data_IF_347027580082
#
_entry.id   IF_347027580082
#
_cell.length_a   1.000
_cell.length_b   1.000
_cell.length_c   1.000
_cell.angle_alpha   90.00
_cell.angle_beta   90.00
_cell.angle_gamma   90.00
#
_symmetry.space_group_name_H-M   'P 1'
#
loop_
_entity.id
_entity.type
_entity.pdbx_description
1 polymer ?
#
# COMPACT_ATOMS: atom_id res chain seq x y z
N UNK A 1 10.74 17.01 -7.36
CA UNK A 1 9.49 17.17 -6.47
C UNK A 1 9.47 16.20 -5.06
N UNK A 2 10.11 16.53 -3.78
CA UNK A 2 9.92 15.59 -2.69
C UNK A 2 8.21 15.10 -2.55
N UNK A 3 8.13 14.15 -3.51
CA UNK A 3 6.18 13.44 -3.48
C UNK A 3 6.14 13.07 -1.91
N UNK A 4 6.85 13.07 -0.81
CA UNK A 4 6.25 12.53 0.36
C UNK A 4 5.96 13.48 1.59
N UNK A 5 6.02 15.06 1.13
CA UNK A 5 5.45 15.93 1.72
C UNK A 5 3.53 16.17 1.68
N UNK A 6 3.58 16.00 1.02
CA UNK A 6 2.22 16.21 0.36
C UNK A 6 0.56 14.97 1.10
N UNK A 7 1.30 13.64 0.66
CA UNK A 7 0.69 12.40 1.76
C UNK A 7 1.09 12.73 3.05
N UNK A 8 2.00 13.17 3.79
CA UNK A 8 1.99 13.73 5.37
C UNK A 8 1.18 14.80 5.24
N UNK A 9 0.97 15.67 4.88
CA UNK A 9 0.27 17.08 4.85
C UNK A 9 -1.71 16.37 4.88
N UNK A 10 -1.91 15.63 3.88
CA UNK A 10 -3.40 14.88 3.76
C UNK A 10 -3.40 14.59 4.79
N UNK A 11 -2.65 13.55 5.11
CA UNK A 11 -2.90 12.58 6.61
C UNK A 11 -2.65 13.47 7.25
N UNK A 12 -1.83 14.63 7.99
CA UNK A 12 -2.04 15.04 9.31
C UNK A 12 -3.60 15.91 8.98
N UNK A 13 -4.39 16.31 8.09
CA UNK A 13 -5.47 16.97 8.15
C UNK A 13 -6.77 16.39 8.05
N UNK A 14 -6.26 14.83 7.53
CA UNK A 14 -7.74 13.86 7.51
C UNK A 14 -7.63 13.37 9.13
N UNK A 15 -6.32 13.43 9.67
CA UNK A 15 -6.77 12.61 10.92
C UNK A 15 -7.21 13.97 11.69
N UNK A 16 -6.84 15.17 11.41
CA UNK A 16 -7.89 16.13 12.24
C UNK A 16 -9.12 16.51 12.38
N UNK A 17 -9.63 15.97 11.18
CA UNK A 17 -10.62 16.15 11.39
C UNK A 17 -11.68 14.77 11.44
N UNK A 18 -10.71 13.90 12.26
CA UNK A 18 -11.10 12.53 12.93
C UNK A 18 -11.31 11.58 11.89
N UNK A 19 -10.58 11.73 10.62
CA UNK A 19 -10.84 10.28 9.67
C UNK A 19 -10.11 9.58 10.40
N UNK A 20 -9.99 8.20 10.25
CA UNK A 20 -8.95 7.13 10.45
C UNK A 20 -7.95 6.57 9.01
N UNK A 21 -6.84 7.74 9.26
CA UNK A 21 -5.96 6.82 7.86
C UNK A 21 -5.09 6.05 8.19
N UNK A 22 -4.94 5.11 6.95
CA UNK A 22 -4.31 4.13 6.73
C UNK A 22 -2.53 4.80 6.80
N UNK A 23 -1.53 4.10 7.54
CA UNK A 23 -0.02 4.28 7.49
C UNK A 23 0.71 3.91 5.89
N UNK A 24 0.14 3.20 5.63
CA UNK A 24 0.98 2.72 4.34
C UNK A 24 0.28 3.91 3.02
N UNK A 25 1.35 4.62 2.20
CA UNK A 25 0.65 5.15 1.05
C UNK A 25 0.64 4.76 -0.46
N UNK A 26 0.23 4.74 -1.29
CA UNK A 26 0.58 4.25 -2.71
C UNK A 26 0.81 5.77 -3.55
N UNK A 27 2.07 5.19 -4.59
CA UNK A 27 2.24 6.36 -4.73
C UNK A 27 1.51 6.04 -6.24
N UNK A 28 1.37 7.30 -7.23
CA UNK A 28 1.01 7.19 -8.43
C UNK A 28 2.08 6.76 -9.16
N UNK A 29 1.42 5.48 -9.70
CA UNK A 29 2.85 4.77 -10.30
C UNK A 29 2.40 4.02 -11.46
N UNK A 30 3.07 4.02 -12.60
CA UNK A 30 2.70 3.59 -14.08
C UNK A 30 1.98 2.37 -13.85
N UNK A 31 3.43 1.48 -12.99
CA UNK A 31 2.28 -0.05 -13.47
C UNK A 31 1.53 -0.32 -12.47
N UNK A 32 0.47 0.57 -11.69
CA UNK A 32 -0.99 -0.05 -11.43
C UNK A 32 -1.63 0.04 -12.95
N UNK A 33 -1.24 1.03 -13.48
CA UNK A 33 -2.12 0.96 -14.63
C UNK A 33 -2.18 0.15 -15.75
N UNK A 34 -0.80 0.00 -15.95
CA UNK A 34 -0.04 -1.21 -17.04
C UNK A 34 -0.43 -2.75 -16.73
N UNK A 35 -0.30 -2.95 -15.16
CA UNK A 35 -0.87 -4.35 -14.68
C UNK A 35 -2.48 -4.19 -14.98
N UNK A 36 -3.34 -3.50 -14.91
CA UNK A 36 -4.46 -3.58 -14.72
C UNK A 36 -4.87 -3.75 -16.34
N UNK A 37 -4.70 -3.00 -17.35
CA UNK A 37 -4.72 -3.10 -18.89
C UNK A 37 -4.16 -4.26 -19.24
N UNK A 38 -3.43 -5.24 -18.68
CA UNK A 38 -2.65 -6.32 -19.01
C UNK A 38 -3.78 -7.64 -18.59
N UNK A 39 -4.74 -7.06 -17.50
CA UNK A 39 -5.40 -8.10 -16.73
C UNK A 39 -4.36 -8.72 -15.66
N UNK A 40 -3.76 -8.27 -15.14
CA UNK A 40 -2.83 -8.75 -13.94
C UNK A 40 -2.82 -8.02 -12.81
N UNK A 41 -2.85 -8.59 -11.79
CA UNK A 41 -2.19 -7.79 -10.30
C UNK A 41 -1.18 -7.18 -10.21
N UNK A 42 -0.32 -6.22 -9.93
CA UNK A 42 1.09 -5.53 -9.95
C UNK A 42 1.61 -6.53 -9.26
N UNK A 43 1.56 -7.58 -8.58
CA UNK A 43 2.63 -8.69 -8.46
C UNK A 43 2.99 -9.57 -9.43
N UNK A 44 1.62 -9.72 -10.48
CA UNK A 44 2.42 -11.01 -11.38
C UNK A 44 2.79 -10.18 -12.64
N UNK A 45 2.62 -8.71 -12.75
CA UNK A 45 3.01 -7.48 -13.69
C UNK A 45 4.21 -7.40 -13.46
N UNK A 46 4.48 -7.37 -12.47
CA UNK A 46 6.05 -5.82 -11.64
C UNK A 46 6.23 -6.86 -10.20
N UNK A 47 7.11 -8.17 -10.22
CA UNK A 47 6.51 -9.22 -8.46
C UNK A 47 7.46 -8.08 -7.88
N UNK A 48 8.83 -7.93 -7.99
CA UNK A 48 9.92 -6.93 -6.98
C UNK A 48 9.66 -5.51 -7.43
N UNK A 49 8.20 -5.03 -8.17
CA UNK A 49 8.20 -3.78 -7.73
C UNK A 49 7.96 -2.73 -6.93
N UNK A 50 7.73 -1.80 -7.10
CA UNK A 50 7.42 -0.75 -6.44
C UNK A 50 5.93 -0.69 -5.52
N UNK A 51 5.22 -0.84 -6.92
CA UNK A 51 3.96 -0.96 -6.66
C UNK A 51 3.63 -2.45 -6.07
N UNK A 52 4.00 -3.39 -6.49
CA UNK A 52 4.19 -5.22 -5.24
C UNK A 52 4.38 -4.79 -4.07
N UNK A 53 5.27 -3.71 -3.78
CA UNK A 53 6.32 -3.68 -2.50
C UNK A 53 4.60 -3.16 -1.47
N UNK A 54 4.30 -1.77 -2.11
CA UNK A 54 3.20 -0.96 -1.58
C UNK A 54 1.80 -1.59 -1.55
N UNK A 55 0.90 -2.57 -2.20
CA UNK A 55 0.00 -3.27 -2.37
C UNK A 55 0.23 -4.75 -0.83
N UNK A 56 1.53 -4.85 -0.70
CA UNK A 56 1.68 -5.91 -0.05
C UNK A 56 1.56 -5.25 1.50
N UNK A 57 2.27 -4.00 1.51
CA UNK A 57 2.46 -3.25 2.86
C UNK A 57 0.92 -3.14 3.15
N UNK A 58 0.11 -2.48 2.17
CA UNK A 58 -1.57 -2.20 2.77
C UNK A 58 -1.64 -3.32 2.94
N UNK A 59 -1.63 -4.62 2.56
CA UNK A 59 -2.36 -5.69 2.30
C UNK A 59 -2.12 -6.06 3.81
N UNK A 60 -1.01 -6.53 4.18
CA UNK A 60 -0.37 -6.17 5.67
C UNK A 60 -0.74 -5.45 7.04
N UNK A 61 -0.88 -4.13 6.61
CA UNK A 61 -1.52 -3.35 7.70
C UNK A 61 -3.31 -3.63 7.48
N UNK A 62 -3.71 -4.08 6.43
CA UNK A 62 -5.24 -4.09 7.16
C UNK A 62 -5.32 -5.41 7.45
N UNK A 63 -4.79 -7.11 7.30
CA UNK A 63 -4.64 -8.10 7.61
C UNK A 63 -4.40 -8.16 9.42
N UNK A 64 -3.29 -7.29 9.94
CA UNK A 64 -3.48 -6.66 11.32
C UNK A 64 -4.34 -6.26 11.70
N UNK A 65 -4.89 -5.21 11.33
CA UNK A 65 -5.93 -4.56 12.26
C UNK A 65 -7.18 -5.51 11.96
N UNK A 66 -7.16 -6.46 11.70
CA UNK A 66 -8.35 -7.28 11.44
C UNK A 66 -7.80 -8.43 12.26
N UNK A 67 -7.05 -8.77 13.29
CA UNK A 67 -6.55 -10.09 13.86
C UNK A 67 -6.23 -11.02 12.89
N UNK A 68 -5.56 -11.38 11.65
CA UNK A 68 -5.47 -11.86 10.71
C UNK A 68 -4.10 -12.18 10.98
N UNK A 69 -3.53 -12.67 12.16
CA UNK A 69 -1.67 -12.64 12.36
C UNK A 69 -1.45 -13.53 11.18
N UNK A 70 -0.09 -13.19 11.09
CA UNK A 70 0.82 -12.92 10.31
C UNK A 70 0.94 -14.70 9.89
N UNK A 71 1.33 -15.35 8.71
CA UNK A 71 1.09 -16.60 8.32
C UNK A 71 2.82 -17.30 8.07
N UNK A 72 3.85 -16.03 7.67
CA UNK A 72 4.67 -15.94 8.21
C UNK A 72 5.86 -15.78 9.22
N UNK A 73 5.09 -15.99 10.46
CA UNK A 73 5.78 -16.07 11.98
C UNK A 73 6.06 -17.53 12.17
N UNK A 74 5.35 -18.53 11.32
CA UNK A 74 5.44 -19.89 11.76
C UNK A 74 6.40 -20.89 10.54
N UNK A 75 7.37 -20.65 10.17
CA UNK A 75 8.14 -20.82 8.96
C UNK A 75 9.89 -20.76 8.82
N UNK A 76 10.33 -20.29 10.50
CA UNK A 76 11.70 -19.91 10.40
C UNK A 76 11.91 -20.52 11.80
#
# INVERSE_FOLDING_TARGET
>A
MPRGSLAEEARRTLTRQGAKVLTPVLHQRVAYSHAVIDGRSVHEYEPEGQAAAEITDLYNHITRLYGKTDRKAKAA
#
